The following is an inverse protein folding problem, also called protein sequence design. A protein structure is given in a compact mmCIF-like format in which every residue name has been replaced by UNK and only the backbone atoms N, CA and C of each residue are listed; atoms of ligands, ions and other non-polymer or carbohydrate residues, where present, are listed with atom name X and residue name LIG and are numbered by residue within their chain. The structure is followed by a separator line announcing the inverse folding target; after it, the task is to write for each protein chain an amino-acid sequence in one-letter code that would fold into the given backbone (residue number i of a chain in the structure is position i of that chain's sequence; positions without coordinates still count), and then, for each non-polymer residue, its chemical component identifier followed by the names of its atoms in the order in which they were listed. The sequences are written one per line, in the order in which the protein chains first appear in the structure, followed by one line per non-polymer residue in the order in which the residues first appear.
data_IF_460309924523
#
_entry.id   IF_460309924523
#
_cell.length_a   1.000
_cell.length_b   1.000
_cell.length_c   1.000
_cell.angle_alpha   90.00
_cell.angle_beta   90.00
_cell.angle_gamma   90.00
#
_symmetry.space_group_name_H-M   'P 1'
#
loop_
_entity.id
_entity.type
_entity.pdbx_description
1 polymer ?
#
# COMPACT_ATOMS: atom_id res chain seq x y z
N UNK A 1 -10.11 14.30 -6.92
CA UNK A 1 -9.40 13.66 -6.95
C UNK A 1 -7.83 14.47 -6.61
N UNK A 2 -7.24 15.02 -7.58
CA UNK A 2 -5.99 15.38 -7.52
C UNK A 2 -6.14 16.98 -6.39
N UNK A 3 -7.03 17.55 -6.69
CA UNK A 3 -7.44 18.45 -5.29
C UNK A 3 -7.00 18.58 -4.14
N UNK A 4 -7.57 17.02 -3.46
CA UNK A 4 -7.44 16.93 -2.29
C UNK A 4 -6.13 16.59 -1.59
N UNK A 5 -5.03 16.28 -2.36
CA UNK A 5 -3.44 15.87 -2.68
C UNK A 5 -2.79 16.97 -2.62
N UNK A 6 -3.62 18.04 -3.67
CA UNK A 6 -2.75 19.10 -3.99
C UNK A 6 -2.76 20.35 -2.56
N UNK A 7 -4.28 20.18 -2.14
CA UNK A 7 -4.10 21.08 -0.69
C UNK A 7 -3.14 19.79 0.25
N UNK A 8 -3.14 19.21 0.56
CA UNK A 8 -2.17 18.09 1.62
C UNK A 8 -0.96 18.83 0.69
N UNK A 9 -0.17 18.65 -0.32
CA UNK A 9 1.12 18.97 -0.88
C UNK A 9 1.81 20.46 -0.81
N UNK A 10 0.35 21.41 -0.65
CA UNK A 10 0.61 22.61 0.04
C UNK A 10 1.17 23.58 0.96
N UNK A 11 -0.51 22.66 1.75
CA UNK A 11 -0.35 23.08 3.10
C UNK A 11 -1.07 21.88 4.12
N UNK A 12 -0.31 20.99 3.89
CA UNK A 12 -0.18 19.86 4.67
C UNK A 12 -1.70 19.14 4.95
N UNK A 13 -1.52 17.96 5.85
CA UNK A 13 -2.86 16.87 6.07
C UNK A 13 -3.73 18.00 6.91
N UNK A 14 -2.98 19.19 8.09
CA UNK A 14 -4.00 19.64 8.79
C UNK A 14 -4.84 20.55 8.14
N UNK A 15 -4.52 21.34 6.68
CA UNK A 15 -5.53 21.84 6.03
C UNK A 15 -6.28 21.06 5.31
N UNK A 16 -6.30 20.04 4.97
CA UNK A 16 -7.29 18.99 4.39
C UNK A 16 -8.88 19.12 5.36
N UNK A 17 -9.61 20.55 4.22
CA UNK A 17 -10.80 20.45 5.03
C UNK A 17 -11.50 20.77 3.40
N UNK A 18 -12.88 20.64 3.47
CA UNK A 18 -13.89 20.29 2.76
C UNK A 18 -14.06 21.01 1.94
N UNK A 19 -13.60 23.11 2.55
CA UNK A 19 -13.62 23.95 2.39
C UNK A 19 -12.21 24.13 0.91
N UNK A 20 -11.18 23.94 1.87
CA UNK A 20 -10.13 24.09 0.62
C UNK A 20 -10.24 22.82 -0.40
N UNK A 21 -10.66 21.54 0.16
CA UNK A 21 -10.19 20.66 -0.95
C UNK A 21 -12.17 21.03 -2.09
N UNK A 22 -12.83 21.57 -2.03
CA UNK A 22 -13.60 22.22 -2.72
C UNK A 22 -13.54 22.78 -3.43
N UNK A 23 -13.02 24.27 -2.92
CA UNK A 23 -11.69 25.56 -3.85
C UNK A 23 -10.69 25.01 -4.66
N UNK A 24 -10.32 23.77 -4.55
CA UNK A 24 -9.22 23.41 -5.35
C UNK A 24 -9.53 22.41 -6.18
N UNK A 25 -10.92 21.74 -6.49
CA UNK A 25 -11.56 21.12 -7.35
C UNK A 25 -12.31 22.56 -8.12
N UNK A 26 -12.80 23.30 -7.41
CA UNK A 26 -13.88 24.18 -8.13
C UNK A 26 -15.30 23.52 -8.16
N UNK A 27 -15.45 23.47 -7.13
CA UNK A 27 -16.70 22.96 -7.07
C UNK A 27 -17.19 23.30 -5.78
N UNK A 28 -18.71 23.26 -5.19
CA UNK A 28 -18.82 23.42 -3.72
C UNK A 28 -19.00 22.73 -2.87
N UNK A 29 -19.23 22.91 -1.69
CA UNK A 29 -18.90 21.65 -0.50
C UNK A 29 -20.33 20.64 -0.24
N UNK A 30 -21.21 20.88 -1.38
CA UNK A 30 -22.66 19.89 -1.07
C UNK A 30 -22.26 19.35 -2.46
N UNK A 31 -21.33 19.63 -3.19
CA UNK A 31 -20.87 18.81 -4.87
C UNK A 31 -20.03 17.64 -3.62
N UNK A 32 -18.91 18.22 -3.34
CA UNK A 32 -17.91 17.47 -2.59
C UNK A 32 -18.59 16.49 -1.80
N UNK A 33 -19.42 16.36 -0.92
CA UNK A 33 -20.26 15.63 0.42
C UNK A 33 -21.34 14.90 -0.86
N UNK A 34 -21.80 15.41 -1.43
CA UNK A 34 -22.80 14.32 -2.54
C UNK A 34 -21.61 13.25 -3.18
N UNK A 35 -20.49 13.15 -3.24
CA UNK A 35 -19.83 12.02 -4.19
C UNK A 35 -18.79 11.26 -2.53
N UNK A 36 -18.85 11.96 -1.21
CA UNK A 36 -17.74 12.06 -0.41
C UNK A 36 -18.28 11.73 0.71
N UNK A 37 -18.28 10.87 1.96
CA UNK A 37 -18.54 11.12 2.97
C UNK A 37 -18.26 11.81 4.00
N UNK A 38 -16.30 12.20 3.46
CA UNK A 38 -15.69 13.15 4.32
C UNK A 38 -14.30 13.44 3.09
N UNK A 39 -13.18 14.37 3.43
CA UNK A 39 -12.59 14.90 2.78
C UNK A 39 -11.24 13.82 3.01
N UNK A 40 -11.51 13.22 4.11
CA UNK A 40 -9.88 11.76 3.70
C UNK A 40 -10.51 11.07 2.74
N UNK A 41 -11.95 10.85 2.68
CA UNK A 41 -12.24 9.72 1.52
C UNK A 41 -11.68 10.23 0.17
N UNK A 42 -11.75 11.39 0.12
CA UNK A 42 -10.98 12.55 -1.21
C UNK A 42 -9.46 11.80 -1.45
N UNK A 43 -9.01 11.66 -0.65
CA UNK A 43 -7.43 11.28 -0.24
C UNK A 43 -7.65 9.73 -0.87
N UNK A 44 -8.22 8.90 -1.16
CA UNK A 44 -8.50 7.81 -0.94
C UNK A 44 -9.27 7.52 -2.28
N UNK A 45 -9.94 7.94 -3.07
CA UNK A 45 -10.29 7.52 -4.17
C UNK A 45 -9.84 7.30 -5.29
N UNK A 46 -8.37 7.30 -4.72
CA UNK A 46 -7.34 6.40 -5.63
C UNK A 46 -7.34 4.63 -5.81
N UNK A 47 -7.78 4.37 -4.19
CA UNK A 47 -7.89 3.37 -3.68
C UNK A 47 -8.82 2.76 -4.22
N UNK A 48 -10.00 3.26 -4.92
CA UNK A 48 -11.17 2.90 -5.49
C UNK A 48 -10.95 2.03 -7.05
N UNK A 49 -9.95 2.87 -7.80
CA UNK A 49 -9.36 2.47 -8.72
C UNK A 49 -7.64 1.44 -8.66
N UNK A 50 -7.28 1.53 -7.42
CA UNK A 50 -6.36 0.58 -7.51
C UNK A 50 -7.01 -1.08 -7.63
N UNK A 51 -8.08 -0.90 -6.36
CA UNK A 51 -9.48 -2.07 -6.48
C UNK A 51 -9.64 -2.39 -7.86
N UNK A 52 -9.90 -1.97 -8.35
CA UNK A 52 -10.48 -2.08 -9.79
C UNK A 52 -9.48 -2.63 -10.62
N UNK A 53 -8.45 -2.17 -10.47
CA UNK A 53 -7.17 -2.77 -10.85
C UNK A 53 -6.58 -4.52 -10.70
N UNK A 54 -6.84 -4.83 -9.45
CA UNK A 54 -7.03 -5.45 -8.54
C UNK A 54 -8.01 -6.89 -9.00
N UNK A 55 -9.33 -6.17 -9.44
CA UNK A 55 -10.71 -7.22 -9.65
C UNK A 55 -10.02 -7.42 -11.12
N UNK A 56 -9.29 -6.72 -12.14
CA UNK A 56 -8.96 -6.77 -13.35
C UNK A 56 -8.44 -7.80 -14.07
N UNK A 57 -7.53 -8.17 -12.82
CA UNK A 57 -6.18 -9.01 -13.14
C UNK A 57 -6.97 -10.64 -12.24
N UNK A 58 -7.61 -10.31 -11.48
CA UNK A 58 -8.84 -11.78 -11.38
C UNK A 58 -9.26 -12.05 -12.50
N UNK A 59 -10.16 -11.27 -12.98
CA UNK A 59 -10.86 -11.60 -14.35
C UNK A 59 -9.84 -11.72 -15.25
N UNK A 60 -8.58 -11.82 -15.32
CA UNK A 60 -7.21 -11.91 -16.50
C UNK A 60 -7.02 -13.09 -16.24
N UNK A 61 -7.30 -13.51 -15.37
CA UNK A 61 -6.27 -14.89 -14.54
C UNK A 61 -7.02 -15.94 -14.60
N UNK A 62 -6.13 -17.39 -15.46
CA UNK A 62 -6.46 -18.74 -15.64
C UNK A 62 -7.49 -18.72 -14.69
N UNK A 63 -8.15 -19.61 -14.64
CA UNK A 63 -9.22 -20.28 -13.45
C UNK A 63 -8.04 -21.62 -12.80
N UNK A 64 -8.15 -21.32 -11.71
CA UNK A 64 -7.59 -22.04 -10.89
C UNK A 64 -6.07 -21.51 -10.37
N UNK A 65 -5.59 -20.38 -10.90
CA UNK A 65 -4.52 -19.12 -10.59
C UNK A 65 -5.03 -19.38 -9.12
N UNK A 66 -4.20 -19.41 -7.79
CA UNK A 66 -3.89 -19.09 -6.82
C UNK A 66 -4.11 -17.24 -6.73
N UNK A 67 -4.93 -17.06 -5.81
CA UNK A 67 -5.07 -15.33 -5.65
C UNK A 67 -3.46 -14.80 -5.38
N UNK A 68 -2.93 -15.38 -4.46
CA UNK A 68 -1.92 -14.35 -4.09
C UNK A 68 -0.47 -14.48 -5.28
N UNK A 69 -0.83 -15.47 -6.24
CA UNK A 69 -0.16 -15.49 -7.78
C UNK A 69 -0.60 -14.12 -8.85
N UNK A 70 -1.76 -13.87 -8.60
CA UNK A 70 -2.80 -13.07 -9.22
C UNK A 70 -2.67 -11.95 -8.35
N UNK A 71 -2.27 -11.37 -7.18
CA UNK A 71 -2.31 -10.13 -6.44
C UNK A 71 -0.90 -10.00 -6.76
N UNK A 72 0.38 -11.09 -6.72
CA UNK A 72 1.84 -10.64 -6.98
C UNK A 72 1.79 -9.99 -8.64
N UNK A 73 1.56 -10.34 -10.07
CA UNK A 73 1.16 -10.11 -10.99
C UNK A 73 0.55 -8.78 -11.46
N UNK A 74 -0.35 -8.35 -10.45
CA UNK A 74 -1.25 -6.73 -10.03
C UNK A 74 -0.48 -5.85 -9.54
N UNK A 75 1.15 -6.13 -8.78
CA UNK A 75 1.59 -4.91 -8.26
C UNK A 75 2.12 -3.98 -9.48
N UNK A 76 2.55 -4.26 -10.37
CA UNK A 76 3.04 -3.35 -11.36
C UNK A 76 1.83 -2.32 -11.92
N UNK A 77 1.04 -3.09 -12.03
CA UNK A 77 -0.83 -2.30 -12.70
C UNK A 77 -1.10 -1.55 -11.60
N UNK A 78 -1.62 -2.08 -10.53
CA UNK A 78 -1.95 -0.81 -9.45
C UNK A 78 -1.50 -0.23 -8.78
N UNK A 79 0.07 -0.31 -8.70
CA UNK A 79 0.67 0.74 -8.45
C UNK A 79 1.67 1.26 -10.34
N UNK A 80 1.00 1.42 -10.92
CA UNK A 80 1.18 2.03 -12.28
C UNK A 80 2.21 3.33 -11.67
N UNK A 81 2.92 4.34 -12.69
CA UNK A 81 3.40 5.23 -12.66
C UNK A 81 3.19 6.08 -11.57
N UNK A 82 1.41 6.59 -12.09
CA UNK A 82 0.56 7.64 -11.67
C UNK A 82 -0.21 7.63 -10.70
N UNK A 83 -0.38 6.13 -10.57
CA UNK A 83 -0.74 6.03 -9.21
C UNK A 83 0.32 5.54 -7.80
N UNK A 84 1.56 5.13 -7.96
CA UNK A 84 2.64 5.17 -7.22
C UNK A 84 3.04 6.64 -6.96
N UNK A 85 3.13 7.47 -8.10
CA UNK A 85 3.33 8.96 -7.57
C UNK A 85 2.19 9.65 -6.54
N UNK A 86 1.51 9.50 -6.53
CA UNK A 86 0.26 9.55 -5.66
C UNK A 86 0.10 9.04 -4.35
N UNK A 87 0.42 7.77 -4.36
CA UNK A 87 0.68 6.79 -3.34
C UNK A 87 1.75 7.50 -2.28
N UNK A 88 3.08 7.82 -3.09
CA UNK A 88 4.34 7.98 -2.87
C UNK A 88 3.83 9.63 -1.64
N UNK A 89 3.17 10.51 -2.27
CA UNK A 89 2.97 11.94 -1.76
C UNK A 89 2.06 11.73 -0.77
N UNK A 90 0.97 10.66 -0.98
CA UNK A 90 0.11 10.51 0.69
C UNK A 90 0.85 10.21 1.87
N UNK A 91 1.86 9.05 1.30
CA UNK A 91 2.50 8.89 2.25
C UNK A 91 3.69 9.38 3.33
N UNK A 92 4.30 10.19 2.41
CA UNK A 92 5.06 11.01 3.20
C UNK A 92 4.47 12.29 3.63
N UNK A 93 3.26 12.30 3.59
CA UNK A 93 2.85 13.57 4.07
C UNK A 93 1.72 13.20 5.77
N UNK A 94 1.27 11.78 5.55
CA UNK A 94 0.95 11.32 6.69
C UNK A 94 1.98 10.56 7.32
N UNK A 95 3.40 10.76 6.93
CA UNK A 95 4.41 11.04 8.18
C UNK A 95 4.63 11.68 9.27
N UNK A 96 4.44 13.22 8.71
CA UNK A 96 4.72 14.61 9.06
C UNK A 96 3.30 14.97 9.82
N UNK A 97 2.40 14.56 10.04
CA UNK A 97 1.53 14.94 10.40
C UNK A 97 0.80 13.71 11.71
N UNK A 98 0.30 13.99 12.98
CA UNK A 98 -0.54 13.21 13.87
C UNK A 98 -1.66 13.09 13.69
N UNK A 99 -1.83 12.74 12.33
CA UNK A 99 -3.59 12.42 12.42
C UNK A 99 -4.18 11.51 13.33
N UNK A 100 -5.52 11.90 13.85
CA UNK A 100 -6.27 10.92 14.66
C UNK A 100 -6.50 9.54 14.30
N UNK A 101 -6.06 8.40 15.01
CA UNK A 101 -6.30 6.84 14.33
C UNK A 101 -7.47 6.13 13.91
N UNK A 102 -8.30 6.88 14.33
CA UNK A 102 -9.96 6.39 14.35
C UNK A 102 -10.05 6.64 13.21
N UNK A 103 -9.76 7.91 12.27
CA UNK A 103 -10.52 8.15 10.43
C UNK A 103 -9.43 7.38 9.79
N UNK A 104 -8.52 6.90 10.08
CA UNK A 104 -7.34 6.06 9.23
C UNK A 104 -8.09 4.61 9.10
N UNK A 105 -8.47 3.75 10.65
CA UNK A 105 -9.16 2.68 10.95
C UNK A 105 -10.64 2.21 10.39
N UNK A 106 -11.02 3.82 10.17
CA UNK A 106 -12.54 3.74 9.66
C UNK A 106 -12.59 3.43 8.07
N UNK A 107 -11.44 3.78 7.09
CA UNK A 107 -10.92 3.89 5.76
C UNK A 107 -10.80 2.64 5.55
N UNK A 108 -9.61 1.54 6.73
CA UNK A 108 -9.02 0.86 6.47
C UNK A 108 -9.91 -0.16 6.42
N UNK A 109 -11.09 -0.13 7.03
CA UNK A 109 -12.12 -1.10 7.52
C UNK A 109 -13.16 -1.00 6.05
N UNK A 110 -13.38 0.25 5.67
CA UNK A 110 -14.22 0.10 4.43
C UNK A 110 -13.53 -0.69 3.17
N UNK A 111 -11.95 0.24 2.87
CA UNK A 111 -11.33 -0.92 1.63
C UNK A 111 -11.84 -2.08 1.88
N UNK A 112 -11.31 -2.99 3.28
CA UNK A 112 -11.53 -4.20 3.27
C UNK A 112 -12.75 -4.42 2.83
N UNK A 113 -13.98 -4.30 3.21
CA UNK A 113 -15.28 -4.52 3.27
C UNK A 113 -15.63 -4.60 1.65
N UNK A 114 -15.13 -3.33 0.78
CA UNK A 114 -15.06 -3.18 -0.68
C UNK A 114 -14.46 -4.54 -1.15
N UNK A 115 -12.74 -4.69 -0.99
CA UNK A 115 -12.30 -5.73 -1.66
C UNK A 115 -12.95 -6.95 -1.22
N UNK A 116 -13.46 -7.35 -0.24
CA UNK A 116 -13.94 -8.46 0.29
C UNK A 116 -15.17 -8.73 -0.49
N UNK A 117 -16.17 -7.60 -1.03
CA UNK A 117 -17.35 -8.06 -1.39
C UNK A 117 -16.76 -8.09 -2.93
N UNK A 118 -15.90 -7.75 -3.75
CA UNK A 118 -15.82 -7.27 -4.95
C UNK A 118 -14.98 -8.81 -5.20
N UNK A 119 -13.96 -9.68 -4.35
CA UNK A 119 -13.53 -10.91 -4.71
C UNK A 119 -14.22 -11.78 -4.27
N UNK A 120 -15.49 -11.79 -3.47
CA UNK A 120 -16.18 -12.42 -3.27
C UNK A 120 -16.95 -13.22 -4.62
N UNK A 121 -17.52 -12.56 -5.23
CA UNK A 121 -18.09 -12.19 -6.35
C UNK A 121 -17.42 -13.04 -7.65
N UNK A 122 -15.78 -13.13 -7.51
CA UNK A 122 -15.40 -14.03 -8.15
C UNK A 122 -14.67 -14.71 -8.03
N UNK A 123 -14.16 -14.83 -6.68
CA UNK A 123 -13.46 -16.74 -6.34
C UNK A 123 -14.30 -17.65 -6.13
N UNK A 124 -15.82 -17.76 -6.41
CA UNK A 124 -16.86 -18.45 -6.06
C UNK A 124 -17.06 -19.46 -6.89
N UNK A 125 -17.26 -20.76 -6.87
CA UNK A 125 -17.57 -22.13 -7.86
C UNK A 125 -18.78 -22.13 -8.25
N UNK A 126 -18.89 -22.29 -9.35
CA UNK A 126 -20.36 -22.79 -9.70
C UNK A 126 -21.24 -23.50 -8.41
N UNK A 127 -22.00 -22.94 -7.93
CA UNK A 127 -22.90 -23.64 -7.16
C UNK A 127 -22.34 -22.93 -5.86
N UNK A 128 -21.37 -22.56 -5.36
CA UNK A 128 -20.71 -22.55 -4.01
C UNK A 128 -20.30 -20.99 -3.78
N UNK A 129 -20.21 -20.53 -2.26
CA UNK A 129 -19.84 -19.53 -1.38
C UNK A 129 -18.42 -19.60 -0.98
N UNK A 130 -17.49 -18.77 -1.34
CA UNK A 130 -16.03 -18.89 -0.93
C UNK A 130 -16.52 -18.33 0.46
N UNK A 131 -15.24 -19.53 1.78
CA UNK A 131 -14.93 -19.30 2.74
C UNK A 131 -14.47 -18.14 3.52
N UNK A 132 -15.67 -17.49 4.51
CA UNK A 132 -15.15 -16.06 4.91
C UNK A 132 -14.05 -15.28 5.63
N UNK A 133 -13.23 -16.90 6.30
CA UNK A 133 -11.87 -16.97 6.86
C UNK A 133 -10.97 -16.23 5.83
N UNK A 134 -10.89 -17.34 5.08
CA UNK A 134 -10.33 -17.26 3.96
C UNK A 134 -10.10 -16.12 3.22
N UNK A 135 -11.44 -15.78 2.68
CA UNK A 135 -11.16 -14.49 1.80
C UNK A 135 -11.37 -12.96 2.70
N UNK A 136 -11.73 -13.05 3.93
CA UNK A 136 -11.06 -12.03 4.98
C UNK A 136 -9.62 -11.94 5.52
N UNK A 137 -9.08 -12.85 5.33
CA UNK A 137 -7.27 -13.26 5.67
C UNK A 137 -7.06 -12.88 4.86
N UNK A 138 -7.30 -12.99 2.94
CA UNK A 138 -6.55 -12.82 1.48
C UNK A 138 -6.74 -11.55 1.88
N UNK A 139 -7.83 -11.19 1.83
CA UNK A 139 -7.75 -9.20 1.73
C UNK A 139 -7.19 -8.63 2.76
N UNK A 140 -6.87 -8.97 3.85
CA UNK A 140 -6.23 -8.16 5.14
C UNK A 140 -4.89 -8.65 4.74
N UNK A 141 -4.31 -9.42 4.70
CA UNK A 141 -2.88 -9.84 4.25
C UNK A 141 -2.29 -9.29 3.14
N UNK A 142 -3.39 -8.95 2.48
CA UNK A 142 -2.48 -8.55 0.76
C UNK A 142 -2.62 -6.75 1.20
N UNK A 143 -3.27 -6.26 2.38
CA UNK A 143 -3.52 -4.78 2.54
C UNK A 143 -1.83 -4.92 3.64
N UNK A 144 -2.20 -5.80 4.82
CA UNK A 144 -0.93 -5.69 5.28
C UNK A 144 0.82 -5.81 4.37
N UNK A 145 0.61 -6.63 3.53
CA UNK A 145 1.97 -6.71 2.37
C UNK A 145 2.56 -5.39 2.05
N UNK A 146 1.38 -4.49 1.06
CA UNK A 146 1.72 -3.12 1.30
C UNK A 146 1.87 -2.44 1.93
N UNK A 147 0.80 -1.90 3.00
CA UNK A 147 1.52 -1.64 4.42
C UNK A 147 2.96 -1.81 5.37
N UNK A 148 3.53 -2.74 4.73
CA UNK A 148 4.68 -3.07 5.20
C UNK A 148 5.61 -2.96 4.76
N UNK A 149 5.44 -3.21 3.41
CA UNK A 149 6.59 -2.35 2.07
C UNK A 149 6.62 -1.57 2.18
N UNK A 150 5.83 -0.64 2.03
CA UNK A 150 5.36 1.33 1.62
C UNK A 150 5.97 1.76 3.67
N UNK A 151 6.36 1.20 4.68
CA UNK A 151 7.10 1.75 5.63
C UNK A 151 8.46 1.74 5.53
N UNK A 152 8.72 0.69 5.08
CA UNK A 152 10.64 0.07 4.74
C UNK A 152 10.76 0.68 3.57
N UNK A 153 10.02 0.97 2.49
CA UNK A 153 9.81 1.73 1.67
C UNK A 153 10.10 3.36 1.84
N UNK A 154 9.30 3.87 2.61
CA UNK A 154 9.81 5.04 3.48
C UNK A 154 10.78 5.26 3.74
N UNK A 155 10.89 4.58 4.72
CA UNK A 155 12.58 4.94 5.76
C UNK A 155 13.68 4.59 4.46
N UNK A 156 13.60 4.17 3.56
CA UNK A 156 15.16 3.60 2.36
C UNK A 156 14.75 5.38 1.93
N UNK A 157 13.67 5.61 0.90
CA UNK A 157 13.36 6.47 0.07
C UNK A 157 13.27 8.01 0.24
N UNK A 158 12.55 8.74 2.09
CA UNK A 158 12.09 9.77 2.58
C UNK A 158 10.67 9.82 1.33
N UNK A 159 10.33 8.97 0.48
CA UNK A 159 9.05 8.98 -0.22
C UNK A 159 9.27 9.56 -1.23
N UNK A 160 10.53 9.50 -2.12
CA UNK A 160 10.60 10.02 -3.28
C UNK A 160 9.77 9.01 -4.31
N UNK A 161 9.53 9.96 -5.49
CA UNK A 161 8.47 9.53 -6.21
C UNK A 161 9.09 9.42 -7.70
N UNK A 162 10.18 8.47 -7.94
CA UNK A 162 10.55 8.39 -9.31
C UNK A 162 10.80 6.97 -9.41
N UNK A 163 11.18 6.44 -10.69
CA UNK A 163 11.04 5.25 -11.42
C UNK A 163 11.65 4.41 -10.58
N UNK A 164 13.08 4.35 -10.00
CA UNK A 164 14.14 3.71 -9.39
C UNK A 164 12.96 3.55 -7.85
N UNK A 165 12.69 4.39 -7.44
CA UNK A 165 12.08 4.30 -5.67
C UNK A 165 10.60 3.42 -6.26
N UNK A 166 9.75 3.34 -7.08
CA UNK A 166 9.16 2.52 -7.52
C UNK A 166 9.64 1.11 -7.87
N UNK A 167 10.44 1.37 -8.38
CA UNK A 167 10.74 -0.15 -8.42
C UNK A 167 10.96 -1.19 -7.29
N UNK A 168 11.54 -0.28 -6.41
CA UNK A 168 12.16 -0.48 -5.03
C UNK A 168 10.76 -0.95 -3.99
N UNK A 169 9.53 -0.42 -4.45
CA UNK A 169 8.74 -0.41 -3.58
C UNK A 169 7.76 -2.08 -4.09
N UNK A 170 8.05 -2.09 -5.33
CA UNK A 170 7.22 -3.14 -6.19
C UNK A 170 8.52 -4.59 -5.57
N UNK A 171 9.48 -4.16 -5.29
CA UNK A 171 10.08 -5.23 -4.67
C UNK A 171 10.08 -5.93 -3.42
N UNK A 172 9.92 -4.24 -2.60
CA UNK A 172 9.73 -4.58 -0.99
C UNK A 172 8.04 -5.54 -0.95
N UNK A 173 7.30 -5.38 -1.89
CA UNK A 173 5.83 -6.16 -1.86
C UNK A 173 5.75 -7.08 -2.35
N UNK A 174 6.80 -7.53 -3.27
CA UNK A 174 6.82 -9.01 -3.95
C UNK A 174 6.85 -9.74 -2.91
N UNK A 175 8.91 -9.30 -2.13
CA UNK A 175 9.18 -9.97 -0.83
C UNK A 175 8.33 -10.15 0.14
N UNK A 176 7.75 -9.56 0.31
CA UNK A 176 6.64 -9.65 1.54
C UNK A 176 5.45 -10.48 1.22
N UNK A 177 5.05 -10.50 0.20
CA UNK A 177 3.89 -11.19 -0.66
C UNK A 177 4.83 -12.81 -0.47
N UNK A 178 6.08 -13.24 -0.73
CA UNK A 178 6.77 -14.27 -1.30
C UNK A 178 7.19 -14.79 -0.15
N UNK A 179 7.12 -14.14 1.25
CA UNK A 179 7.04 -14.42 2.62
C UNK A 179 5.47 -14.67 3.29
N UNK A 180 4.77 -14.26 2.51
CA UNK A 180 3.47 -14.40 3.20
C UNK A 180 2.77 -16.26 2.65
N UNK A 181 3.39 -16.23 1.16
CA UNK A 181 3.44 -17.23 0.59
C UNK A 181 3.92 -18.62 1.40
N UNK A 182 5.27 -18.55 1.63
CA UNK A 182 5.97 -19.65 2.43
C UNK A 182 5.42 -19.88 4.04
N UNK A 183 4.78 -19.00 4.23
CA UNK A 183 4.08 -18.81 5.84
C UNK A 183 5.24 -18.55 6.56
N UNK A 184 4.81 -17.79 7.87
CA UNK A 184 5.71 -17.54 9.02
C UNK A 184 6.52 -18.72 9.67
N UNK A 185 7.06 -19.61 9.27
CA UNK A 185 8.01 -20.87 9.92
C UNK A 185 9.11 -19.92 10.63
N UNK A 186 10.28 -20.54 10.66
CA UNK A 186 11.22 -19.62 10.89
C UNK A 186 11.73 -18.10 10.20
N UNK A 187 11.49 -17.51 11.05
CA UNK A 187 12.40 -15.77 10.52
C UNK A 187 13.70 -15.84 9.71
N UNK A 188 13.05 -15.34 8.11
CA UNK A 188 14.31 -15.15 7.58
C UNK A 188 15.48 -14.14 8.31
N UNK A 189 17.09 -14.89 8.31
CA UNK A 189 17.76 -13.90 8.19
C UNK A 189 17.63 -12.84 7.88
N UNK A 190 18.26 -11.29 8.41
CA UNK A 190 18.14 -10.39 7.90
C UNK A 190 19.49 -9.95 6.77
N UNK A 191 19.14 -9.22 5.93
CA UNK A 191 20.59 -9.50 4.86
C UNK A 191 21.58 -8.78 5.51
N UNK A 192 23.00 -9.02 6.15
CA UNK A 192 23.93 -8.68 6.97
C UNK A 192 23.88 -7.33 6.03
N UNK A 193 24.64 -6.06 6.60
CA UNK A 193 25.53 -5.14 6.24
C UNK A 193 26.81 -5.55 6.15
N UNK A 194 27.71 -6.06 4.73
CA UNK A 194 28.83 -6.18 4.04
C UNK A 194 29.60 -5.50 5.14
N UNK A 195 30.20 -5.33 6.13
CA UNK A 195 30.79 -5.02 6.74
C UNK A 195 32.68 -6.15 6.49
N UNK A 196 32.87 -5.22 4.99
CA UNK A 196 34.19 -5.47 5.02
C UNK A 196 35.57 -5.40 6.23
N UNK A 197 35.46 -6.04 6.79
CA UNK A 197 36.52 -6.16 7.86
C UNK A 197 37.93 -6.58 7.22
N UNK A 198 38.66 -5.71 6.59
CA UNK A 198 40.09 -5.53 6.50
C UNK A 198 40.35 -5.81 7.50
N UNK A 199 41.32 -6.91 7.61
CA UNK A 199 42.53 -7.73 8.78
C UNK A 199 43.77 -6.57 9.53
N UNK A 200 43.00 -5.87 10.62
CA UNK A 200 44.42 -5.68 11.78
C UNK A 200 45.79 -6.56 11.70
N UNK A 201 46.75 -6.56 11.51
CA UNK A 201 47.85 -7.33 11.79
C UNK A 201 48.34 -7.60 13.40
N UNK A 202 48.16 -8.72 13.81
CA UNK A 202 48.28 -9.61 14.77
C UNK A 202 50.43 -8.60 15.64
N UNK A 203 50.70 -8.15 15.99
CA UNK A 203 52.10 -7.77 16.89
C UNK A 203 51.78 -8.99 17.88
N UNK A 204 53.19 -9.85 17.84
CA UNK A 204 53.49 -10.60 18.72
C UNK A 204 54.27 -10.42 19.89
N UNK A 205 53.64 -10.66 21.34
CA UNK A 205 54.30 -10.42 22.64
C UNK A 205 55.68 -11.58 22.93
N UNK A 206 56.64 -10.52 23.22
CA UNK A 206 58.18 -10.64 23.66
C UNK A 206 58.09 -10.41 25.20
N UNK A 207 58.36 -11.45 26.01
CA UNK A 207 58.88 -11.78 27.16
C UNK A 207 59.81 -10.79 27.83
N UNK A 208 59.80 -10.12 29.03
CA UNK A 208 60.86 -10.22 30.53
C UNK A 208 60.23 -10.25 31.56
#
# INVERSE_FOLDING_TARGET
MAAAARVVDSDGIAALTAEAVAEQAGVSRRTLFNYFGSVEECLLAPVGSALEAVVAEFDRAPAGTPPLDVLREALPRVFDEARFEHFARIRAVATSSPTPERAEATLVARCVADAVHLLSDRLRTPGGSVDRLYLGGLVRSGLGVIETAAGVWLEETSGRADADSRALFLEHARRALDHLRAGYGSAPASPEPSLDTTTLPTTPEGRA
#
